data_IF_920223515941
#
_entry.id   IF_920223515941
#
_cell.length_a   1.000
_cell.length_b   1.000
_cell.length_c   1.000
_cell.angle_alpha   90.00
_cell.angle_beta   90.00
_cell.angle_gamma   90.00
#
_symmetry.space_group_name_H-M   'P 1'
#
loop_
_entity.id
_entity.type
_entity.pdbx_description
1 polymer ?
#
# COMPACT_ATOMS: atom_id res chain seq x y z
N UNK A 1 0.55 -14.87 -15.61
CA UNK A 1 0.42 -14.63 -13.99
C UNK A 1 -0.35 -13.21 -13.77
N UNK A 2 -1.15 -14.11 -13.05
CA UNK A 2 -2.19 -12.68 -12.70
C UNK A 2 -1.35 -11.87 -11.29
N UNK A 3 -1.43 -10.96 -11.22
CA UNK A 3 -0.79 -10.38 -9.79
C UNK A 3 -1.43 -9.92 -8.84
N UNK A 4 -0.92 -10.38 -7.59
CA UNK A 4 -2.05 -10.05 -6.00
C UNK A 4 -2.02 -8.38 -6.39
N UNK A 5 -2.82 -7.94 -5.52
CA UNK A 5 -2.48 -6.66 -4.82
C UNK A 5 -1.68 -6.62 -3.42
N UNK A 6 -1.23 -5.82 -2.79
CA UNK A 6 -0.62 -5.57 -1.31
C UNK A 6 -0.87 -3.84 -1.26
N UNK A 7 -1.25 -3.45 -0.21
CA UNK A 7 -1.07 -2.01 0.40
C UNK A 7 0.78 -1.71 0.77
N UNK A 8 0.65 -0.48 0.68
CA UNK A 8 1.87 0.24 0.87
C UNK A 8 2.87 -0.31 2.10
N UNK A 9 2.21 -0.64 3.14
CA UNK A 9 2.50 -1.38 4.43
C UNK A 9 2.99 -3.01 4.07
N UNK A 10 2.06 -3.63 3.84
CA UNK A 10 2.41 -4.90 3.40
C UNK A 10 3.58 -5.20 2.08
N UNK A 11 3.44 -4.34 1.53
CA UNK A 11 4.33 -4.71 -0.04
C UNK A 11 5.60 -3.87 0.64
N UNK A 12 5.95 -3.17 1.56
CA UNK A 12 6.92 -3.24 2.54
C UNK A 12 7.78 -4.01 2.98
N UNK A 13 6.61 -4.61 3.51
CA UNK A 13 6.84 -5.94 4.60
C UNK A 13 7.16 -7.17 3.74
N UNK A 14 7.00 -7.24 3.09
CA UNK A 14 7.08 -8.02 2.12
C UNK A 14 8.52 -8.11 1.76
N UNK A 15 9.08 -7.10 0.39
CA UNK A 15 10.45 -6.70 0.44
C UNK A 15 11.16 -6.70 1.71
N UNK A 16 10.91 -6.40 3.26
CA UNK A 16 11.75 -6.25 3.97
C UNK A 16 12.09 -7.78 4.44
N UNK A 17 11.16 -8.99 4.38
CA UNK A 17 10.92 -10.23 4.95
C UNK A 17 11.69 -10.96 3.81
N UNK A 18 11.84 -10.91 2.51
CA UNK A 18 12.64 -11.47 1.93
C UNK A 18 14.33 -11.07 1.28
N UNK A 19 14.59 -9.62 1.50
CA UNK A 19 15.61 -9.45 1.61
C UNK A 19 16.15 -9.63 2.80
N UNK A 20 15.95 -9.96 3.88
CA UNK A 20 16.27 -10.13 5.48
C UNK A 20 16.26 -12.13 5.30
N UNK A 21 16.20 -12.21 4.08
CA UNK A 21 16.04 -13.88 4.10
C UNK A 21 16.89 -14.19 3.25
N UNK A 22 17.89 -13.05 2.57
CA UNK A 22 19.28 -14.01 2.04
C UNK A 22 20.41 -14.52 2.47
N UNK A 23 20.98 -15.11 2.19
CA UNK A 23 21.83 -15.75 3.24
C UNK A 23 23.24 -14.71 3.55
N UNK A 24 23.18 -14.48 2.34
CA UNK A 24 24.64 -13.11 2.61
C UNK A 24 24.27 -11.85 3.80
N UNK A 25 22.94 -11.43 3.01
CA UNK A 25 22.62 -10.78 4.32
C UNK A 25 22.39 -11.12 6.02
N UNK A 26 22.28 -12.54 6.01
CA UNK A 26 21.57 -13.37 7.10
C UNK A 26 23.31 -12.88 7.92
N UNK A 27 24.50 -13.76 7.13
CA UNK A 27 25.84 -14.00 7.55
C UNK A 27 26.26 -12.75 7.88
N UNK A 28 26.49 -11.42 6.89
CA UNK A 28 27.02 -10.16 7.65
C UNK A 28 26.36 -9.38 8.39
N UNK A 29 25.48 -9.82 9.33
CA UNK A 29 24.19 -9.33 10.10
C UNK A 29 23.75 -8.04 9.69
N UNK A 30 23.54 -7.65 8.51
CA UNK A 30 23.21 -6.29 8.05
C UNK A 30 21.37 -5.73 7.84
N UNK A 31 21.29 -4.96 8.24
CA UNK A 31 20.14 -4.44 8.33
C UNK A 31 19.52 -3.56 7.22
N UNK A 32 19.23 -3.91 5.90
CA UNK A 32 18.60 -3.16 5.07
C UNK A 32 17.78 -2.08 5.50
N UNK A 33 17.81 -0.85 5.35
CA UNK A 33 16.56 0.02 5.09
C UNK A 33 15.81 -0.35 3.93
N UNK A 34 14.88 -0.74 4.20
CA UNK A 34 13.84 -0.62 2.87
C UNK A 34 12.70 0.77 3.03
N UNK A 35 12.64 1.09 1.84
CA UNK A 35 11.99 2.61 1.72
C UNK A 35 10.57 2.12 1.11
N UNK A 36 9.54 3.01 1.50
CA UNK A 36 8.33 2.85 1.30
C UNK A 36 8.06 2.80 -0.54
N UNK A 37 6.88 1.40 -0.61
CA UNK A 37 6.90 1.74 -2.19
C UNK A 37 6.32 2.70 -2.72
N UNK A 38 6.49 3.58 -3.74
CA UNK A 38 6.59 4.34 -4.62
C UNK A 38 5.41 3.80 -6.05
N UNK A 39 3.95 4.65 -6.07
CA UNK A 39 3.16 4.26 -6.83
C UNK A 39 3.94 4.92 -8.42
N UNK A 40 3.60 4.17 -9.68
CA UNK A 40 4.24 4.50 -11.08
C UNK A 40 3.39 4.01 -12.00
N UNK A 41 3.45 4.55 -13.11
CA UNK A 41 2.48 4.08 -14.33
C UNK A 41 3.48 2.81 -14.28
N UNK A 42 2.34 1.56 -14.61
CA UNK A 42 2.63 0.48 -15.46
C UNK A 42 3.51 0.20 -16.06
N UNK A 43 4.74 -0.25 -15.70
CA UNK A 43 5.87 -0.86 -16.57
C UNK A 43 5.58 -1.53 -17.73
N UNK A 44 6.55 -1.89 -18.42
CA UNK A 44 6.51 -2.87 -19.38
C UNK A 44 6.47 -4.60 -19.05
N UNK A 45 6.37 -4.64 -17.96
CA UNK A 45 5.97 -6.41 -17.10
C UNK A 45 4.45 -6.03 -16.68
N UNK A 46 4.11 -4.87 -16.42
CA UNK A 46 3.09 -4.49 -15.83
C UNK A 46 2.43 -4.29 -14.43
N UNK A 47 4.32 -3.81 -14.01
CA UNK A 47 4.23 -3.39 -12.64
C UNK A 47 3.92 -1.73 -12.15
N UNK A 48 3.07 -1.57 -11.05
CA UNK A 48 2.73 0.21 -10.78
C UNK A 48 3.48 0.10 -9.16
N UNK A 49 4.64 -0.15 -9.42
CA UNK A 49 5.56 0.39 -7.77
C UNK A 49 6.33 0.30 -8.08
N UNK A 50 7.90 1.41 -7.54
CA UNK A 50 8.89 1.38 -7.86
C UNK A 50 9.53 1.34 -6.15
N UNK A 51 10.31 0.98 -5.88
CA UNK A 51 11.75 1.36 -4.21
C UNK A 51 12.79 1.49 -4.69
N UNK A 52 13.29 2.77 -4.24
CA UNK A 52 14.25 3.73 -4.75
C UNK A 52 15.39 3.79 -3.23
N UNK A 53 16.59 4.22 -3.25
CA UNK A 53 17.15 4.27 -1.78
C UNK A 53 17.13 3.58 -0.78
N UNK A 54 17.76 1.98 -1.10
CA UNK A 54 17.67 1.26 -0.16
C UNK A 54 18.90 1.65 0.68
N UNK A 55 18.88 1.86 2.41
CA UNK A 55 20.21 2.05 2.84
C UNK A 55 20.56 1.14 3.56
N UNK A 56 22.07 1.11 3.38
CA UNK A 56 23.06 -0.23 3.61
C UNK A 56 23.00 -1.15 2.91
N UNK A 57 22.61 -0.91 1.56
CA UNK A 57 22.41 -1.65 0.82
C UNK A 57 23.87 -2.14 -0.13
N UNK A 58 25.21 -1.29 -0.34
CA UNK A 58 25.81 -1.20 -0.70
C UNK A 58 26.57 -2.70 -0.66
N UNK A 59 27.12 -3.33 -1.62
CA UNK A 59 27.60 -5.00 -1.78
C UNK A 59 26.44 -5.81 -2.05
N UNK A 60 24.88 -5.33 -1.96
CA UNK A 60 23.79 -6.44 -1.86
C UNK A 60 23.28 -5.92 -3.14
N UNK A 61 23.84 -4.69 -3.98
CA UNK A 61 22.75 -4.13 -4.61
C UNK A 61 21.86 -5.60 -5.88
N UNK A 62 22.68 -6.32 -6.51
CA UNK A 62 22.20 -7.51 -6.94
C UNK A 62 21.08 -8.25 -6.53
N UNK A 63 21.26 -8.63 -4.82
CA UNK A 63 20.20 -9.54 -4.34
C UNK A 63 19.39 -9.05 -4.50
N UNK A 64 19.39 -7.71 -4.07
CA UNK A 64 18.20 -6.62 -3.77
C UNK A 64 17.42 -6.73 -5.10
N UNK A 65 17.75 -6.60 -6.23
CA UNK A 65 17.01 -6.29 -7.45
C UNK A 65 16.38 -7.50 -7.90
N UNK A 66 16.94 -8.92 -7.63
CA UNK A 66 16.81 -10.27 -7.89
C UNK A 66 15.35 -10.06 -6.96
N UNK A 67 15.51 -9.81 -5.60
CA UNK A 67 14.37 -9.70 -4.75
C UNK A 67 12.99 -8.45 -5.21
N UNK A 68 13.90 -7.42 -5.67
CA UNK A 68 12.48 -7.03 -6.52
C UNK A 68 12.29 -7.05 -7.44
N UNK A 69 12.83 -7.81 -8.22
CA UNK A 69 12.20 -8.35 -10.03
C UNK A 69 10.81 -9.70 -9.49
N UNK A 70 11.50 -10.19 -8.39
CA UNK A 70 10.84 -11.64 -8.02
C UNK A 70 9.50 -11.17 -7.81
N UNK A 71 9.47 -9.90 -6.54
CA UNK A 71 8.15 -9.17 -5.63
C UNK A 71 7.19 -8.45 -6.86
N UNK A 72 8.10 -7.60 -7.54
CA UNK A 72 7.40 -7.08 -9.01
C UNK A 72 6.65 -8.06 -10.10
N UNK A 73 6.96 -8.79 -10.04
CA UNK A 73 6.24 -10.16 -10.87
C UNK A 73 4.88 -10.55 -9.75
N UNK A 74 5.30 -10.67 -8.86
CA UNK A 74 4.04 -10.95 -7.99
C UNK A 74 2.88 -10.45 -7.42
N UNK A 75 3.44 -8.76 -7.25
CA UNK A 75 2.66 -8.11 -6.71
C UNK A 75 2.70 -6.50 -7.02
N UNK A 76 1.18 -5.71 -7.36
CA UNK A 76 0.48 -4.44 -7.32
C UNK A 76 0.81 -4.11 -6.07
N UNK A 77 1.26 -2.71 -5.97
CA UNK A 77 1.07 -1.81 -5.07
C UNK A 77 -0.71 -1.14 -5.23
N UNK A 78 -1.40 -1.98 -4.24
CA UNK A 78 -2.72 -1.12 -4.12
C UNK A 78 -3.46 0.14 -4.25
N UNK A 79 -4.12 0.76 -5.26
CA UNK A 79 -3.82 2.37 -5.34
C UNK A 79 -5.62 2.60 -4.43
N UNK A 80 -6.34 1.80 -4.23
CA UNK A 80 -7.40 1.77 -3.16
C UNK A 80 -7.29 2.27 -2.41
N UNK A 81 -7.22 3.25 -2.32
CA UNK A 81 -7.56 4.18 -0.81
C UNK A 81 -8.52 4.00 -0.48
N UNK A 82 -9.19 3.01 0.29
CA UNK A 82 -10.15 2.08 0.68
C UNK A 82 -10.97 3.82 1.03
N UNK A 83 -11.97 4.30 0.20
CA UNK A 83 -12.92 5.13 0.83
C UNK A 83 -13.61 4.18 1.87
N UNK A 84 -13.00 4.36 2.76
CA UNK A 84 -13.80 4.49 4.36
C UNK A 84 -14.27 5.64 4.25
N UNK A 85 -15.28 5.63 3.95
CA UNK A 85 -16.37 6.56 3.99
C UNK A 85 -16.81 6.70 5.11
N UNK A 86 -16.64 7.98 5.65
CA UNK A 86 -16.52 7.82 7.13
C UNK A 86 -17.76 6.99 8.37
N UNK A 87 -18.19 6.34 8.50
CA UNK A 87 -19.59 5.65 8.84
C UNK A 87 -20.41 6.90 9.94
N UNK A 88 -19.66 7.35 10.50
CA UNK A 88 -20.36 8.57 10.64
C UNK A 88 -20.90 9.54 10.14
N UNK A 89 -20.62 10.06 9.24
CA UNK A 89 -21.40 10.91 8.34
C UNK A 89 -22.45 10.76 7.82
N UNK A 90 -22.97 9.55 7.88
CA UNK A 90 -24.28 9.09 7.27
C UNK A 90 -25.60 9.07 8.36
N UNK A 91 -25.46 10.00 9.60
CA UNK A 91 -26.29 9.76 10.54
C UNK A 91 -26.80 11.31 11.27
N UNK A 92 -26.45 12.26 10.33
CA UNK A 92 -27.71 13.61 10.59
C UNK A 92 -28.51 13.92 9.46
N UNK A 93 -29.09 13.44 9.09
CA UNK A 93 -30.47 13.86 8.26
C UNK A 93 -31.85 12.41 9.12
N UNK A 94 -32.28 13.18 9.68
CA UNK A 94 -33.41 12.26 10.22
C UNK A 94 -33.66 12.75 11.77
N UNK A 95 -34.13 13.98 12.37
CA UNK A 95 -35.60 14.38 13.27
C UNK A 95 -36.06 15.52 13.12
N UNK A 96 -36.80 15.84 12.68
CA UNK A 96 -38.48 16.41 12.75
C UNK A 96 -39.30 16.09 12.29
N UNK A 97 -40.76 15.89 13.32
CA UNK A 97 -41.82 15.12 12.97
C UNK A 97 -42.70 16.02 12.80
N UNK A 98 -43.54 15.14 12.69
CA UNK A 98 -44.84 15.77 11.57
C UNK A 98 -45.77 17.06 13.00
N UNK A 99 -46.01 17.59 12.30
CA UNK A 99 -48.10 18.34 12.67
C UNK A 99 -47.92 19.02 13.87
N UNK A 100 -48.54 20.16 13.23
CA UNK A 100 -48.95 21.30 14.03
C UNK A 100 -49.52 22.53 13.62
N UNK A 101 -51.04 22.62 13.44
CA UNK A 101 -52.12 23.41 12.15
C UNK A 101 -52.11 24.68 13.14
N UNK A 102 -52.36 25.60 12.10
CA UNK A 102 -53.43 26.71 12.72
C UNK A 102 -54.07 27.17 11.39
N UNK A 103 -55.36 27.19 11.14
CA UNK A 103 -56.22 27.30 10.21
C UNK A 103 -56.11 29.13 10.99
N UNK A 104 -55.86 30.01 9.97
CA UNK A 104 -56.26 31.05 10.46
C UNK A 104 -57.08 31.79 9.73
N UNK A 105 -58.24 32.02 10.43
CA UNK A 105 -59.43 32.72 9.92
C UNK A 105 -59.39 33.81 8.62
N UNK A 106 -60.32 34.22 7.61
CA UNK A 106 -60.64 35.14 7.24
C UNK A 106 -62.49 34.96 7.13
#
# INVERSE_FOLDING_TARGET
MIRKTLNTSQLQQEVHRRIHRLQEIIEDGVKIRVPRPQLQKPDKTGCNWNMTHFGNAVGFERDIEGVLETVRAEYNLNTEVNDTGNPFERGLAGKEHLHGGVDSVL
#
